data_IF_418485441939
#
_entry.id   IF_418485441939
#
_cell.length_a   1.000
_cell.length_b   1.000
_cell.length_c   1.000
_cell.angle_alpha   90.00
_cell.angle_beta   90.00
_cell.angle_gamma   90.00
#
_symmetry.space_group_name_H-M   'P 1'
#
loop_
_entity.id
_entity.type
_entity.pdbx_description
1 polymer ?
#
# COMPACT_ATOMS: atom_id res chain seq x y z
N UNK A 1 12.91 5.96 -0.46
CA UNK A 1 11.44 5.46 -1.38
C UNK A 1 11.65 4.74 -2.33
N UNK A 2 12.48 5.42 -3.46
CA UNK A 2 12.86 5.36 -4.95
C UNK A 2 12.90 3.73 -4.74
N UNK A 3 14.01 3.33 -4.25
CA UNK A 3 14.26 2.33 -4.27
C UNK A 3 13.99 0.74 -4.16
N UNK A 4 12.64 0.56 -2.97
CA UNK A 4 11.72 -0.04 -2.33
C UNK A 4 10.52 -0.10 -3.39
N UNK A 5 10.04 1.06 -4.00
CA UNK A 5 8.57 1.24 -4.30
C UNK A 5 8.06 2.03 -5.25
N UNK A 6 6.90 1.69 -6.13
CA UNK A 6 6.42 2.71 -7.06
C UNK A 6 5.58 3.30 -6.15
N UNK A 7 5.39 4.73 -6.92
CA UNK A 7 4.75 6.13 -6.32
C UNK A 7 4.63 7.12 -7.07
N UNK A 8 3.55 7.94 -6.80
CA UNK A 8 3.23 9.12 -7.07
C UNK A 8 5.04 10.05 -7.89
N UNK A 9 5.85 9.86 -7.58
CA UNK A 9 6.93 10.67 -7.89
C UNK A 9 7.94 9.75 -8.64
N UNK A 10 8.18 8.34 -8.67
CA UNK A 10 9.00 7.65 -9.32
C UNK A 10 8.37 6.95 -10.76
N UNK A 11 7.05 7.04 -10.61
CA UNK A 11 6.11 6.15 -11.79
C UNK A 11 6.33 6.75 -12.97
N UNK A 12 6.66 7.36 -13.36
CA UNK A 12 7.08 8.12 -14.55
C UNK A 12 8.63 7.90 -14.70
N UNK A 13 8.76 7.00 -16.05
CA UNK A 13 10.53 6.82 -16.44
C UNK A 13 10.99 8.28 -16.47
N UNK A 14 11.76 8.56 -15.84
CA UNK A 14 12.62 9.86 -15.80
C UNK A 14 12.32 11.52 -15.42
N UNK A 15 11.19 11.02 -14.10
CA UNK A 15 11.26 11.74 -13.52
C UNK A 15 11.99 11.62 -12.02
N UNK A 16 12.47 12.57 -11.37
CA UNK A 16 13.39 12.64 -10.16
C UNK A 16 13.17 13.62 -9.71
N UNK A 17 12.25 13.59 -8.55
CA UNK A 17 12.45 15.38 -7.79
C UNK A 17 10.78 15.70 -7.34
N UNK A 18 10.21 16.77 -6.74
CA UNK A 18 9.10 16.56 -6.10
C UNK A 18 8.57 17.53 -7.30
N UNK A 19 7.99 16.84 -8.43
CA UNK A 19 6.96 18.32 -9.13
C UNK A 19 6.01 17.79 -8.83
N UNK A 20 4.71 18.80 -8.67
CA UNK A 20 3.57 18.42 -8.46
C UNK A 20 2.87 17.29 -9.60
N UNK A 21 2.60 16.36 -8.78
CA UNK A 21 1.86 15.65 -9.61
C UNK A 21 0.18 15.66 -10.20
N UNK A 22 0.71 16.25 -11.56
CA UNK A 22 -0.51 17.02 -12.64
C UNK A 22 -0.78 15.30 -12.50
N UNK A 23 -2.42 14.98 -12.32
CA UNK A 23 -3.01 13.86 -12.81
C UNK A 23 -3.65 13.91 -13.99
N UNK A 24 -2.94 13.34 -14.67
CA UNK A 24 -2.40 13.45 -15.89
C UNK A 24 -2.14 11.95 -15.94
N UNK A 25 -3.04 10.96 -16.55
CA UNK A 25 -2.68 9.35 -16.49
C UNK A 25 -1.26 8.50 -17.49
N UNK A 26 -1.07 9.85 -18.38
CA UNK A 26 -0.14 9.52 -19.37
C UNK A 26 1.04 9.14 -18.84
N UNK A 27 1.66 7.45 -18.75
CA UNK A 27 2.46 6.90 -18.82
C UNK A 27 2.48 6.39 -17.14
N UNK A 28 1.47 6.39 -16.14
CA UNK A 28 1.06 5.96 -14.86
C UNK A 28 0.44 4.74 -14.84
N UNK A 29 0.93 4.35 -13.59
CA UNK A 29 -0.06 2.96 -13.60
C UNK A 29 0.54 1.67 -12.67
N UNK A 30 0.18 0.51 -13.07
CA UNK A 30 1.58 -0.21 -12.05
C UNK A 30 2.26 -1.27 -12.77
N UNK A 31 3.65 -1.16 -12.44
CA UNK A 31 5.04 -2.06 -12.43
C UNK A 31 4.57 -3.15 -12.46
N UNK A 32 5.41 -3.91 -13.14
CA UNK A 32 5.80 -5.42 -12.78
C UNK A 32 6.20 -5.74 -11.35
N UNK A 33 6.08 -6.85 -11.02
CA UNK A 33 6.58 -6.99 -9.13
C UNK A 33 7.67 -7.30 -9.26
N UNK A 34 8.21 -7.75 -8.44
CA UNK A 34 9.66 -7.59 -7.62
C UNK A 34 11.13 -6.93 -8.70
N UNK A 35 10.69 -5.89 -9.24
CA UNK A 35 11.63 -4.47 -9.72
C UNK A 35 12.45 -3.72 -8.70
N UNK A 36 11.97 -3.84 -7.19
CA UNK A 36 12.74 -2.49 -6.44
C UNK A 36 13.18 -3.95 -5.69
N UNK A 37 14.15 -2.98 -4.46
CA UNK A 37 14.87 -3.81 -3.64
C UNK A 37 13.62 -4.55 -2.25
N UNK A 38 13.82 -5.77 -2.45
CA UNK A 38 13.10 -6.51 -1.43
C UNK A 38 13.38 -5.77 -0.09
N UNK A 39 12.45 -6.17 1.17
CA UNK A 39 12.84 -5.36 2.90
C UNK A 39 14.02 -6.83 3.13
N UNK A 40 14.32 -6.42 4.49
CA UNK A 40 15.22 -7.26 4.73
C UNK A 40 14.55 -8.88 5.18
N UNK A 41 13.61 -9.41 4.72
CA UNK A 41 13.16 -10.83 5.01
C UNK A 41 12.70 -11.45 3.57
N UNK A 42 13.35 -10.66 2.15
CA UNK A 42 12.86 -10.98 0.98
C UNK A 42 11.76 -10.44 0.56
N UNK A 43 10.99 -9.99 0.87
CA UNK A 43 9.44 -9.30 0.66
C UNK A 43 9.35 -8.36 -0.50
N UNK A 44 9.22 -8.03 -1.37
CA UNK A 44 8.82 -7.00 -2.73
C UNK A 44 8.13 -6.36 -2.29
N UNK A 45 7.99 -5.19 -2.84
CA UNK A 45 6.66 -4.43 -3.37
C UNK A 45 5.81 -4.41 -2.02
N UNK A 46 6.65 -4.15 -0.67
CA UNK A 46 5.71 -3.67 0.25
C UNK A 46 5.60 -2.58 0.50
N UNK A 47 5.45 -1.31 -0.22
CA UNK A 47 5.50 0.26 -0.35
C UNK A 47 5.21 0.62 -2.22
N UNK A 48 4.32 0.81 -2.52
CA UNK A 48 3.77 1.50 -3.74
C UNK A 48 2.88 0.53 -4.14
N UNK A 49 3.15 0.59 -5.32
CA UNK A 49 2.56 -0.23 -6.62
C UNK A 49 1.05 -0.09 -6.48
N UNK A 50 0.50 -0.78 -5.74
CA UNK A 50 -0.92 -1.12 -5.90
C UNK A 50 -1.33 -0.82 -4.03
N UNK A 51 -2.75 -0.54 -3.45
CA UNK A 51 -2.86 -0.73 -2.48
C UNK A 51 -2.79 -1.93 -1.80
N UNK A 52 -2.91 -2.78 -0.98
CA UNK A 52 -2.93 -4.29 -0.39
C UNK A 52 -4.06 -4.17 0.46
N UNK A 53 -5.27 -5.07 0.07
CA UNK A 53 -6.19 -5.48 1.38
C UNK A 53 -5.70 -6.00 2.55
N UNK A 54 -5.80 -5.75 3.43
CA UNK A 54 -5.85 -6.48 4.65
C UNK A 54 -6.88 -7.30 5.07
N UNK A 55 -6.61 -8.38 5.94
CA UNK A 55 -8.51 -8.77 6.26
C UNK A 55 -8.69 -7.83 7.57
N UNK A 56 -8.14 -7.11 8.33
CA UNK A 56 -8.53 -6.21 9.57
C UNK A 56 -9.95 -5.45 9.22
N UNK A 57 -10.77 -5.10 9.62
CA UNK A 57 -11.59 -4.23 9.74
C UNK A 57 -11.02 -2.95 9.87
N UNK A 58 -11.24 -1.90 9.64
CA UNK A 58 -10.87 -0.28 9.39
C UNK A 58 -11.59 -0.02 11.14
N UNK A 59 -10.92 0.14 11.83
CA UNK A 59 -10.91 1.26 13.26
C UNK A 59 -10.41 2.28 13.62
N UNK A 60 -10.53 3.81 13.03
CA UNK A 60 -9.72 4.85 13.05
C UNK A 60 -9.28 5.34 14.50
N UNK A 61 -9.63 4.66 15.40
CA UNK A 61 -9.02 4.60 16.68
C UNK A 61 -8.00 3.15 16.85
N UNK A 62 -6.44 3.73 17.13
CA UNK A 62 -5.61 2.81 17.37
C UNK A 62 -5.22 2.97 19.11
N UNK A 63 -5.25 1.90 19.65
CA UNK A 63 -5.31 2.07 21.33
C UNK A 63 -3.89 2.14 20.93
N UNK A 64 -3.16 2.73 22.01
CA UNK A 64 -1.98 2.77 22.47
C UNK A 64 -1.28 1.48 23.01
N UNK A 65 -2.74 0.62 23.91
CA UNK A 65 -2.10 -0.12 24.53
C UNK A 65 -1.05 -1.82 23.76
N UNK A 66 -0.60 -2.27 24.77
CA UNK A 66 0.19 -3.46 23.96
C UNK A 66 -1.13 -4.72 23.74
N UNK A 67 -1.33 -5.12 22.68
CA UNK A 67 -1.84 -6.28 23.08
C UNK A 67 -1.09 -7.53 21.74
N UNK A 68 -1.43 -8.38 21.97
CA UNK A 68 -1.10 -9.54 21.78
C UNK A 68 -1.91 -10.22 20.43
N UNK A 69 -1.02 -10.29 19.15
CA UNK A 69 -1.97 -10.93 17.55
C UNK A 69 -3.14 -9.96 17.64
N UNK A 70 -3.10 -8.93 17.27
CA UNK A 70 -4.11 -8.14 17.19
C UNK A 70 -5.14 -8.54 15.89
N UNK A 71 -6.17 -8.73 15.96
CA UNK A 71 -7.05 -9.02 14.76
C UNK A 71 -7.96 -8.17 14.06
N UNK A 72 -7.41 -6.80 14.86
CA UNK A 72 -8.37 -5.97 14.23
C UNK A 72 -9.70 -5.57 15.07
N UNK A 73 -10.83 -4.57 14.55
CA UNK A 73 -12.20 -4.55 14.87
C UNK A 73 -13.04 -5.49 14.61
N UNK A 74 -14.04 -5.81 15.27
CA UNK A 74 -15.01 -7.18 15.09
C UNK A 74 -16.11 -6.70 14.02
N UNK A 75 -15.77 -5.49 13.94
CA UNK A 75 -16.60 -5.51 12.38
C UNK A 75 -16.76 -3.68 12.26
N UNK A 76 -16.71 -3.13 10.83
CA UNK A 76 -17.04 -2.04 10.53
C UNK A 76 -17.35 -2.06 8.83
N UNK A 77 -17.65 -0.98 7.98
CA UNK A 77 -17.76 -0.75 7.39
C UNK A 77 -17.01 -1.27 5.62
N UNK A 78 -15.73 -0.85 6.32
CA UNK A 78 -14.72 -1.01 5.36
C UNK A 78 -13.76 -2.10 5.79
N UNK A 79 -12.63 -2.23 4.55
CA UNK A 79 -11.52 -3.16 5.63
C UNK A 79 -10.38 -2.24 5.73
N UNK A 80 -8.53 -2.45 5.83
CA UNK A 80 -8.17 -2.21 6.18
C UNK A 80 -7.05 -1.96 4.72
N UNK A 81 -6.17 -1.16 4.08
CA UNK A 81 -5.73 -0.87 3.11
C UNK A 81 -4.18 -0.76 3.39
N UNK A 82 -3.05 -0.85 3.15
CA UNK A 82 -2.06 -0.98 3.21
C UNK A 82 -1.07 -0.78 2.34
N UNK A 83 0.50 0.38 2.09
CA UNK A 83 1.21 -0.07 1.31
C UNK A 83 1.37 1.10 0.43
N UNK A 84 0.24 1.63 0.62
CA UNK A 84 -0.15 3.17 -0.48
C UNK A 84 -0.24 2.44 -2.07
N UNK A 85 -0.03 3.20 -3.25
CA UNK A 85 0.14 2.91 -4.51
C UNK A 85 0.81 3.66 -5.66
N UNK A 86 0.73 3.40 -6.63
CA UNK A 86 1.43 3.76 -8.00
C UNK A 86 0.96 5.63 -7.88
N UNK A 87 0.15 5.82 -7.59
CA UNK A 87 -0.99 6.96 -7.25
C UNK A 87 -0.51 7.85 -6.43
N UNK A 88 0.07 6.93 -4.91
CA UNK A 88 0.04 7.75 -3.66
C UNK A 88 0.96 8.60 -3.42
N UNK A 89 1.54 9.45 -2.51
CA UNK A 89 2.36 10.00 -2.04
C UNK A 89 3.34 8.80 -1.19
N UNK A 90 4.77 9.14 -0.76
CA UNK A 90 5.57 8.90 -0.30
C UNK A 90 4.87 8.81 1.36
N UNK A 91 4.27 9.50 1.86
CA UNK A 91 3.91 9.27 2.98
C UNK A 91 2.52 7.90 3.29
N UNK A 92 2.23 7.63 1.88
CA UNK A 92 1.01 6.52 2.01
C UNK A 92 1.23 5.93 1.99
N UNK A 93 2.84 5.68 1.49
CA UNK A 93 3.57 4.22 1.60
C UNK A 93 4.07 4.07 2.23
N UNK A 94 4.06 4.56 3.46
CA UNK A 94 5.30 4.34 4.53
C UNK A 94 4.37 2.86 6.04
N UNK A 95 5.36 2.61 6.38
CA UNK A 95 4.98 1.32 7.02
C UNK A 95 3.67 1.28 7.99
N UNK A 96 3.38 2.58 8.35
CA UNK A 96 2.76 2.97 9.22
C UNK A 96 1.38 2.96 8.98
N UNK A 97 1.38 3.77 8.01
CA UNK A 97 0.16 4.63 7.47
C UNK A 97 -1.06 3.51 6.75
N UNK A 98 -2.30 3.64 7.20
CA UNK A 98 -3.01 2.75 7.17
C UNK A 98 -4.48 3.79 6.42
N UNK A 99 -4.96 2.97 5.28
CA UNK A 99 -5.97 3.66 4.72
C UNK A 99 -7.11 2.35 4.76
N UNK A 100 -8.45 3.02 3.50
CA UNK A 100 -9.59 1.77 3.81
C UNK A 100 -10.63 1.75 2.75
N UNK A 101 -11.27 0.59 2.21
CA UNK A 101 -12.30 1.13 1.69
C UNK A 101 -13.47 0.05 1.93
N UNK A 102 -14.54 0.42 1.48
CA UNK A 102 -15.51 -0.56 1.10
C UNK A 102 -15.08 -2.19 0.98
N UNK A 103 -15.30 -3.33 0.81
CA UNK A 103 -15.35 -4.53 0.53
C UNK A 103 -15.55 -4.40 -1.07
N UNK A 104 -16.87 -3.79 -1.33
CA UNK A 104 -17.14 -3.78 -2.73
C UNK A 104 -15.85 -2.90 -3.51
N UNK A 105 -15.28 -2.05 -3.25
CA UNK A 105 -14.54 -0.95 -3.88
C UNK A 105 -13.65 -1.87 -5.41
N UNK A 106 -13.67 -1.56 -6.21
CA UNK A 106 -13.03 -1.97 -7.21
C UNK A 106 -11.76 -0.33 -7.86
N UNK A 107 -10.62 -0.46 -7.68
CA UNK A 107 -10.49 0.35 -8.40
C UNK A 107 -8.67 -0.15 -8.63
N UNK A 108 -8.18 0.85 -9.76
CA UNK A 108 -7.01 0.08 -10.80
C UNK A 108 -5.61 0.17 -9.66
N UNK A 109 -6.02 0.88 -8.68
CA UNK A 109 -4.19 1.22 -7.86
C UNK A 109 -4.66 0.44 -6.26
N UNK A 110 -5.59 -0.77 -6.76
CA UNK A 110 -6.12 -1.66 -5.21
C UNK A 110 -5.87 -2.93 -5.60
N UNK A 111 -5.55 -3.74 -4.68
CA UNK A 111 -5.11 -5.42 -5.14
C UNK A 111 -4.94 -5.98 -3.59
N UNK A 112 -4.58 -7.48 -3.47
CA UNK A 112 -4.23 -8.02 -2.85
C UNK A 112 -2.63 -8.61 -2.47
N UNK A 113 -2.70 -9.34 -1.48
CA UNK A 113 -0.99 -10.52 -1.28
C UNK A 113 -1.75 -11.72 -0.35
N UNK A 114 -1.30 -12.71 -1.20
CA UNK A 114 -2.06 -14.14 -0.33
C UNK A 114 -0.79 -13.95 0.66
N UNK A 115 -1.29 -14.88 1.09
CA UNK A 115 -0.19 -14.99 2.81
C UNK A 115 -0.34 -16.74 2.56
N UNK A 116 0.61 -17.74 3.12
CA UNK A 116 0.43 -18.99 3.34
C UNK A 116 1.16 -19.24 4.11
N UNK A 117 0.48 -19.69 5.41
CA UNK A 117 1.20 -20.07 6.79
C UNK A 117 1.86 -21.51 6.34
N UNK A 118 2.59 -21.81 6.89
CA UNK A 118 3.78 -23.40 7.12
C UNK A 118 3.45 -23.90 8.40
N UNK A 119 2.99 -25.05 8.41
CA UNK A 119 3.10 -25.92 9.47
C UNK A 119 3.80 -26.90 9.78
#
# INVERSE_FOLDING_TARGET
>A
MDSVGWYCHNNISGTTGDTEVTNSAEGKGTHEVGKKAANALGIYDMSGNVWEWCYDWYDESTSNETVTDPVGASSSHSRVCRGGSWFSYAYNASVSHRYYYKPISQYNNLGFRVVRYQF
#
